data_IF_969522564689
#
_entry.id   IF_969522564689
#
_cell.length_a   1.000
_cell.length_b   1.000
_cell.length_c   1.000
_cell.angle_alpha   90.00
_cell.angle_beta   90.00
_cell.angle_gamma   90.00
#
_symmetry.space_group_name_H-M   'P 1'
#
loop_
_entity.id
_entity.type
_entity.pdbx_description
1 polymer ?
#
# COMPACT_ATOMS: atom_id res chain seq x y z
N UNK A 1 8.51 7.95 -11.98
CA UNK A 1 8.98 6.32 -12.57
C UNK A 1 8.00 5.72 -13.70
N UNK A 2 8.76 5.24 -14.94
CA UNK A 2 7.91 4.53 -15.67
C UNK A 2 8.96 3.69 -16.54
N UNK A 3 8.05 2.56 -16.43
CA UNK A 3 9.51 1.26 -17.24
C UNK A 3 8.74 0.86 -18.55
N UNK A 4 9.35 0.59 -19.64
CA UNK A 4 8.65 0.34 -20.88
C UNK A 4 8.61 -1.29 -20.88
N UNK A 5 7.52 -1.67 -21.27
CA UNK A 5 6.64 -3.00 -21.02
C UNK A 5 6.25 -3.69 -19.79
N UNK A 6 5.70 -2.53 -18.58
CA UNK A 6 5.66 -2.51 -17.47
C UNK A 6 4.73 -1.77 -16.84
N UNK A 7 3.71 -2.54 -16.28
CA UNK A 7 3.05 -1.36 -15.20
C UNK A 7 3.60 -1.32 -13.82
N UNK A 8 3.77 -0.07 -13.65
CA UNK A 8 4.62 0.28 -11.92
C UNK A 8 3.19 0.75 -11.38
N UNK A 9 3.41 0.24 -9.81
CA UNK A 9 2.88 0.80 -9.31
C UNK A 9 3.11 0.24 -7.55
N UNK A 10 2.40 0.79 -6.64
CA UNK A 10 2.83 0.82 -5.08
C UNK A 10 4.08 1.33 -4.97
N UNK A 11 4.25 2.16 -5.10
CA UNK A 11 5.72 3.11 -5.32
C UNK A 11 5.88 3.39 -4.02
N UNK A 12 6.90 2.95 -3.36
CA UNK A 12 7.49 3.03 -1.33
C UNK A 12 8.79 3.13 -1.75
N UNK A 13 8.58 4.93 -1.31
CA UNK A 13 10.10 5.37 -1.54
C UNK A 13 10.73 5.31 0.33
N UNK A 14 11.98 5.63 0.31
CA UNK A 14 12.60 5.65 1.34
C UNK A 14 14.51 6.55 1.21
N UNK A 15 14.43 7.71 2.15
CA UNK A 15 15.93 8.03 1.95
C UNK A 15 16.89 6.60 2.28
N UNK A 16 17.88 6.58 1.89
CA UNK A 16 19.44 5.62 2.18
C UNK A 16 20.19 6.56 2.51
N UNK A 17 21.10 6.04 3.94
CA UNK A 17 22.34 6.70 3.94
C UNK A 17 23.41 6.76 3.57
N UNK A 18 23.14 6.46 2.04
CA UNK A 18 24.13 7.30 1.31
C UNK A 18 23.22 8.21 0.20
N UNK A 19 22.49 8.81 0.51
CA UNK A 19 21.75 10.51 0.06
C UNK A 19 21.26 10.09 -1.32
N UNK A 20 20.56 8.88 -1.51
CA UNK A 20 19.73 8.45 -2.60
C UNK A 20 18.35 8.43 -2.20
N UNK A 21 17.69 8.91 -3.04
CA UNK A 21 16.02 7.93 -2.93
C UNK A 21 15.65 6.70 -3.40
N UNK A 22 15.50 5.98 -2.73
CA UNK A 22 15.28 4.20 -3.25
C UNK A 22 13.87 4.16 -3.32
N UNK A 23 13.20 3.69 -4.52
CA UNK A 23 12.35 3.62 -4.55
C UNK A 23 11.98 1.42 -4.50
N UNK A 24 10.80 1.25 -4.05
CA UNK A 24 10.67 0.20 -3.62
C UNK A 24 9.18 -0.14 -4.61
N UNK A 25 9.03 -0.89 -5.67
CA UNK A 25 7.97 -0.02 -6.18
C UNK A 25 7.34 -2.00 -6.65
N UNK A 26 5.95 -2.29 -6.71
CA UNK A 26 5.51 -3.15 -7.53
C UNK A 26 5.41 -2.77 -9.28
N UNK A 27 5.61 -3.95 -9.91
CA UNK A 27 5.48 -4.05 -11.11
C UNK A 27 5.12 -5.47 -11.97
N UNK A 28 4.76 -5.37 -13.10
CA UNK A 28 3.95 -6.86 -13.87
C UNK A 28 4.45 -6.60 -15.45
N UNK A 29 4.94 -7.36 -15.98
CA UNK A 29 4.77 -7.33 -17.45
C UNK A 29 3.30 -6.66 -18.22
N UNK A 30 3.29 -5.78 -19.24
CA UNK A 30 2.22 -5.44 -19.40
C UNK A 30 1.41 -5.92 -20.53
N UNK A 31 1.79 -7.40 -20.68
CA UNK A 31 1.09 -8.42 -21.88
C UNK A 31 0.00 -9.27 -20.96
N UNK A 32 -0.10 -8.29 -19.71
CA UNK A 32 -0.52 -9.49 -18.96
C UNK A 32 -2.46 -8.44 -18.32
N UNK A 33 -1.95 -7.17 -18.62
CA UNK A 33 -3.02 -6.03 -18.31
C UNK A 33 -2.63 -5.75 -16.86
N UNK A 34 -3.73 -5.06 -16.54
CA UNK A 34 -4.04 -4.64 -15.23
C UNK A 34 -4.13 -5.71 -14.06
N UNK A 35 -5.17 -6.95 -14.74
CA UNK A 35 -4.78 -8.26 -14.04
C UNK A 35 -3.71 -8.55 -13.46
N UNK A 36 -2.70 -8.64 -14.53
CA UNK A 36 -1.44 -9.18 -13.99
C UNK A 36 -0.82 -8.57 -12.56
N UNK A 37 -1.00 -7.92 -11.95
CA UNK A 37 -1.07 -7.52 -10.68
C UNK A 37 -0.89 -8.66 -9.23
N UNK A 38 -2.50 -9.39 -9.10
CA UNK A 38 -2.23 -10.72 -8.39
C UNK A 38 -1.53 -12.36 -9.01
N UNK A 39 -1.12 -12.39 -9.85
CA UNK A 39 -0.10 -13.46 -10.60
C UNK A 39 1.02 -13.09 -11.39
N UNK A 40 1.40 -11.96 -11.59
CA UNK A 40 2.49 -11.75 -11.98
C UNK A 40 3.91 -10.48 -11.28
N UNK A 41 2.93 -10.31 -10.46
CA UNK A 41 3.78 -9.19 -9.58
C UNK A 41 4.92 -9.39 -8.92
N UNK A 42 5.79 -8.31 -9.31
CA UNK A 42 7.28 -8.31 -8.31
C UNK A 42 7.71 -6.90 -8.10
N UNK A 43 8.29 -7.48 -6.84
CA UNK A 43 8.68 -5.87 -5.91
C UNK A 43 10.34 -5.40 -6.77
N UNK A 44 10.32 -4.37 -7.77
CA UNK A 44 11.60 -3.91 -7.78
C UNK A 44 12.40 -3.13 -7.27
N UNK A 45 13.15 -2.88 -7.38
CA UNK A 45 14.07 -1.55 -6.63
C UNK A 45 14.45 -0.70 -7.71
N UNK A 46 14.29 0.61 -7.46
CA UNK A 46 15.41 1.70 -8.17
C UNK A 46 15.83 2.94 -7.55
N UNK A 47 16.80 3.88 -7.80
CA UNK A 47 17.31 4.97 -7.24
C UNK A 47 17.22 5.99 -7.74
N UNK A 48 17.08 7.69 -7.27
CA UNK A 48 17.24 8.82 -8.18
C UNK A 48 17.98 9.48 -6.69
N UNK A 49 18.80 10.52 -7.42
CA UNK A 49 19.50 11.32 -6.37
C UNK A 49 18.33 12.78 -5.91
N UNK A 50 17.23 12.49 -6.64
CA UNK A 50 16.33 13.35 -5.67
C UNK A 50 14.81 12.92 -5.89
N UNK A 51 13.64 13.57 -5.15
CA UNK A 51 12.39 12.37 -4.79
C UNK A 51 11.81 12.59 -6.72
N UNK A 52 11.66 13.65 -7.39
CA UNK A 52 10.96 13.89 -8.51
C UNK A 52 11.46 12.86 -9.20
N UNK A 53 13.06 12.10 -9.30
CA UNK A 53 13.78 11.04 -10.72
C UNK A 53 15.19 11.86 -10.98
N UNK A 54 15.27 11.71 -12.27
CA UNK A 54 14.61 10.24 -12.75
C UNK A 54 15.48 8.98 -11.91
N UNK A 55 14.23 7.91 -11.93
CA UNK A 55 15.04 6.97 -11.15
C UNK A 55 15.52 5.33 -12.25
N UNK A 56 16.60 5.05 -11.70
CA UNK A 56 17.42 3.98 -12.37
C UNK A 56 16.80 3.13 -11.27
N UNK A 57 16.69 1.78 -12.68
CA UNK A 57 16.14 0.25 -12.30
C UNK A 57 17.57 0.11 -11.44
N UNK A 58 17.53 -0.64 -10.39
CA UNK A 58 18.39 -1.68 -10.03
C UNK A 58 18.76 -3.24 -9.98
N UNK A 59 17.44 -3.49 -9.35
CA UNK A 59 17.24 -5.38 -9.38
C UNK A 59 15.61 -5.00 -9.50
N UNK A 60 15.33 -6.46 -9.29
CA UNK A 60 14.15 -7.08 -8.63
C UNK A 60 14.14 -8.04 -7.37
N UNK A 61 13.70 -7.32 -6.45
CA UNK A 61 13.94 -7.44 -4.94
C UNK A 61 13.07 -9.22 -4.83
N UNK A 62 12.07 -8.74 -5.24
CA UNK A 62 11.08 -10.27 -4.46
C UNK A 62 10.42 -10.62 -5.76
N UNK A 63 10.45 -11.65 -6.76
CA UNK A 63 9.83 -12.62 -7.58
C UNK A 63 9.03 -13.05 -6.76
N UNK A 64 7.91 -14.12 -7.27
CA UNK A 64 6.96 -15.39 -6.60
C UNK A 64 7.91 -16.52 -6.77
N UNK A 65 7.65 -16.79 -5.20
CA UNK A 65 8.08 -18.28 -4.83
C UNK A 65 7.00 -19.80 -4.95
N UNK A 66 7.18 -20.50 -5.65
CA UNK A 66 6.31 -21.64 -5.77
C UNK A 66 6.41 -22.16 -4.58
N UNK A 67 5.49 -22.82 -4.04
CA UNK A 67 5.28 -23.46 -2.77
C UNK A 67 5.30 -22.72 -1.48
N UNK A 68 5.24 -21.28 -1.66
CA UNK A 68 5.27 -20.49 -0.71
C UNK A 68 3.39 -19.96 -0.72
N UNK A 69 3.39 -18.74 0.58
CA UNK A 69 2.46 -17.73 0.39
C UNK A 69 2.57 -16.75 -0.19
N UNK A 70 3.89 -16.67 -1.19
CA UNK A 70 3.67 -15.24 -2.19
C UNK A 70 4.10 -15.74 -3.65
N UNK A 71 3.41 -17.22 -3.64
CA UNK A 71 3.71 -18.40 -5.06
C UNK A 71 3.61 -17.59 -6.44
N UNK A 72 2.48 -16.21 -6.48
CA UNK A 72 1.91 -16.24 -7.94
C UNK A 72 2.24 -14.52 -7.40
N UNK A 73 2.53 -13.87 -6.40
CA UNK A 73 2.67 -12.31 -6.71
C UNK A 73 3.33 -12.19 -5.31
N UNK A 74 3.99 -10.47 -5.66
CA UNK A 74 5.06 -10.14 -4.49
C UNK A 74 4.75 -8.54 -5.05
N UNK A 75 3.74 -8.25 -4.28
CA UNK A 75 2.61 -6.77 -4.22
C UNK A 75 2.74 -5.83 -3.29
N UNK A 76 2.03 -4.86 -3.25
CA UNK A 76 2.18 -3.48 -2.08
C UNK A 76 3.19 -3.83 -1.29
N UNK A 77 4.44 -3.28 -1.81
CA UNK A 77 5.47 -2.67 -0.57
C UNK A 77 5.17 -1.52 -0.18
N UNK A 78 5.82 -1.74 1.40
CA UNK A 78 6.14 -0.73 2.33
C UNK A 78 7.02 -0.71 2.97
N UNK A 79 7.86 0.07 3.29
CA UNK A 79 9.75 0.46 3.05
C UNK A 79 9.76 0.96 4.67
N UNK A 80 10.00 0.65 5.88
CA UNK A 80 10.48 1.17 6.94
C UNK A 80 12.14 1.03 7.49
N UNK A 81 12.77 1.92 8.09
CA UNK A 81 13.93 1.52 8.35
C UNK A 81 13.92 1.83 9.98
N UNK A 82 13.47 1.05 10.92
CA UNK A 82 13.85 0.68 12.61
C UNK A 82 15.47 0.58 13.00
N UNK A 83 16.22 0.98 13.62
CA UNK A 83 17.38 1.05 13.80
C UNK A 83 18.51 1.16 12.59
N UNK A 84 19.19 -0.38 12.60
CA UNK A 84 20.27 -0.72 11.47
C UNK A 84 19.25 -1.53 10.72
N UNK A 85 18.15 -1.82 10.77
CA UNK A 85 17.44 -2.61 9.63
C UNK A 85 16.24 -2.19 8.96
N UNK A 86 16.23 -2.25 7.61
CA UNK A 86 15.17 -2.00 6.64
C UNK A 86 14.38 -3.10 7.07
N UNK A 87 13.06 -2.86 6.85
CA UNK A 87 11.80 -3.86 6.92
C UNK A 87 10.81 -3.49 5.68
N UNK A 88 11.07 -4.56 5.34
CA UNK A 88 9.76 -4.47 3.21
C UNK A 88 8.84 -5.43 3.74
N UNK A 89 7.27 -4.72 3.91
CA UNK A 89 6.56 -5.28 4.02
C UNK A 89 5.81 -5.39 2.67
N UNK A 90 5.48 -6.57 2.03
CA UNK A 90 4.47 -6.92 0.94
C UNK A 90 3.20 -7.43 1.33
N UNK A 91 2.57 -7.57 0.34
CA UNK A 91 1.67 -8.52 -0.06
C UNK A 91 2.24 -9.81 -0.60
N UNK A 92 1.92 -10.96 -0.33
CA UNK A 92 2.10 -12.57 -1.23
C UNK A 92 0.16 -12.75 -1.28
N UNK A 93 0.51 -13.66 -2.42
CA UNK A 93 -0.76 -14.87 -3.04
C UNK A 93 -0.28 -16.03 -3.18
N UNK A 94 -0.46 -16.87 -2.86
CA UNK A 94 -0.63 -18.57 -2.98
C UNK A 94 -0.95 -19.43 -5.07
N UNK A 95 -2.67 -18.50 -4.70
CA UNK A 95 -3.35 -19.30 -5.94
C UNK A 95 -3.49 -18.19 -7.05
N UNK A 96 -3.34 -17.11 -6.98
CA UNK A 96 -4.01 -15.98 -8.00
C UNK A 96 -5.49 -15.03 -7.36
N UNK A 97 -6.01 -15.97 -6.22
CA UNK A 97 -7.57 -15.60 -5.97
C UNK A 97 -7.43 -14.39 -5.06
N UNK A 98 -8.41 -13.74 -4.83
CA UNK A 98 -8.35 -12.97 -3.68
C UNK A 98 -8.45 -13.67 -2.50
N UNK A 99 -8.48 -14.45 -2.24
CA UNK A 99 -8.85 -15.23 -1.16
C UNK A 99 -7.62 -15.57 -0.20
N UNK A 100 -6.35 -15.72 -1.17
CA UNK A 100 -4.95 -16.36 -0.61
C UNK A 100 -3.93 -15.09 -0.53
N UNK A 101 -4.14 -14.03 -0.47
CA UNK A 101 -3.92 -12.76 -0.11
C UNK A 101 -3.35 -12.83 1.44
N UNK A 102 -1.90 -12.75 1.56
CA UNK A 102 -1.49 -12.33 3.11
C UNK A 102 -0.41 -11.61 2.94
N UNK A 103 -0.23 -10.92 3.86
CA UNK A 103 0.73 -9.65 4.21
C UNK A 103 1.86 -10.70 4.80
N UNK A 104 3.15 -10.62 4.31
CA UNK A 104 4.69 -11.22 4.84
C UNK A 104 5.54 -9.55 4.59
N UNK A 105 6.99 -10.59 5.40
CA UNK A 105 8.03 -9.14 6.07
C UNK A 105 9.05 -9.73 4.59
N UNK A 106 10.33 -8.68 4.78
CA UNK A 106 11.51 -9.18 4.00
C UNK A 106 12.36 -8.09 5.03
N UNK A 107 13.25 -8.23 5.01
CA UNK A 107 14.40 -7.54 6.18
C UNK A 107 16.07 -7.56 5.34
N UNK A 108 16.23 -6.20 5.50
CA UNK A 108 17.62 -6.11 5.33
C UNK A 108 18.71 -5.18 6.17
N UNK A 109 19.97 -5.30 6.18
CA UNK A 109 20.71 -4.22 6.73
C UNK A 109 21.26 -3.55 5.99
N UNK A 110 20.37 -3.50 4.51
CA UNK A 110 21.36 -2.45 3.65
C UNK A 110 20.01 -2.65 2.82
N UNK A 111 19.72 -1.14 1.97
CA UNK A 111 18.83 -1.03 1.04
C UNK A 111 19.47 -1.94 -0.15
N UNK A 112 20.05 -2.44 -0.25
CA UNK A 112 20.81 -3.26 -1.69
C UNK A 112 20.54 -4.66 -1.54
N UNK A 113 20.34 -4.95 0.29
CA UNK A 113 20.09 -6.69 0.06
C UNK A 113 21.39 -7.25 0.91
N UNK A 114 21.74 -8.32 1.34
CA UNK A 114 20.67 -9.14 0.48
C UNK A 114 19.26 -9.14 1.49
N UNK A 115 18.08 -9.53 0.81
CA UNK A 115 16.98 -9.35 1.51
C UNK A 115 16.37 -10.78 2.12
N UNK A 116 16.24 -11.20 3.64
CA UNK A 116 15.90 -12.22 4.06
C UNK A 116 14.18 -11.96 4.53
N UNK A 117 13.56 -13.23 3.61
CA UNK A 117 12.53 -13.26 3.36
C UNK A 117 11.43 -13.84 4.11
N UNK A 118 10.58 -13.96 4.99
CA UNK A 118 9.63 -14.88 5.39
C UNK A 118 8.70 -15.78 4.72
N UNK A 119 9.03 -17.08 5.37
CA UNK A 119 8.65 -18.21 4.78
C UNK A 119 6.80 -18.26 4.63
N UNK A 120 6.75 -17.34 5.80
CA UNK A 120 5.14 -17.65 6.62
C UNK A 120 4.86 -16.25 6.72
N UNK A 121 3.27 -15.89 6.25
CA UNK A 121 2.87 -14.74 6.13
C UNK A 121 2.66 -14.26 7.40
N UNK A 122 3.09 -12.67 8.16
CA UNK A 122 3.20 -12.01 9.50
C UNK A 122 1.78 -12.60 9.95
N UNK A 123 0.74 -12.29 9.35
CA UNK A 123 -1.28 -12.84 9.77
C UNK A 123 -1.94 -13.45 8.50
N UNK A 124 -2.51 -13.85 9.36
CA UNK A 124 -3.32 -15.28 8.57
C UNK A 124 -4.88 -14.46 8.15
N UNK A 125 -5.61 -14.91 7.64
CA UNK A 125 -6.77 -14.25 7.62
C UNK A 125 -7.81 -14.97 8.94
N UNK A 126 -8.56 -13.78 9.17
CA UNK A 126 -9.71 -14.35 10.57
C UNK A 126 -10.47 -15.66 10.61
N UNK A 127 -10.84 -15.85 11.21
CA UNK A 127 -11.62 -17.24 11.95
C UNK A 127 -12.80 -17.09 10.75
N UNK A 128 -13.64 -17.87 10.13
CA UNK A 128 -14.69 -17.87 9.35
C UNK A 128 -15.57 -17.13 10.06
N UNK A 129 -16.53 -16.46 9.24
CA UNK A 129 -17.77 -15.66 9.64
C UNK A 129 -17.28 -14.29 10.56
N UNK A 130 -16.43 -14.48 10.51
CA UNK A 130 -15.40 -12.66 10.82
C UNK A 130 -15.68 -11.60 9.86
N UNK A 131 -15.25 -10.23 10.27
CA UNK A 131 -15.58 -9.42 9.34
C UNK A 131 -14.07 -9.44 8.26
N UNK A 132 -12.81 -10.40 8.75
CA UNK A 132 -11.57 -10.25 8.20
C UNK A 132 -11.54 -11.76 7.92
N UNK A 133 -12.11 -12.75 7.82
CA UNK A 133 -12.38 -14.11 7.43
C UNK A 133 -11.69 -14.33 5.40
N UNK A 134 -11.61 -13.05 4.97
CA UNK A 134 -11.49 -13.41 3.45
C UNK A 134 -9.79 -13.17 3.17
N UNK A 135 -9.11 -12.45 3.50
CA UNK A 135 -7.68 -11.96 3.18
C UNK A 135 -7.26 -11.38 4.66
N UNK A 136 -5.51 -11.26 4.53
CA UNK A 136 -4.63 -10.07 5.15
C UNK A 136 -3.90 -9.48 3.98
N UNK A 137 -4.22 -7.83 3.71
CA UNK A 137 -3.25 -7.25 2.55
C UNK A 137 -3.65 -5.92 2.80
N UNK A 138 -2.63 -5.31 1.77
CA UNK A 138 -2.27 -3.87 1.78
C UNK A 138 -1.47 -3.00 3.56
N UNK A 139 -0.55 -4.26 3.62
CA UNK A 139 0.32 -3.41 5.22
C UNK A 139 0.59 -1.80 4.82
N UNK A 140 0.28 -1.38 6.35
CA UNK A 140 0.66 -0.15 6.92
C UNK A 140 0.86 -0.26 8.00
N UNK A 141 2.11 0.29 7.95
CA UNK A 141 3.19 -0.19 9.35
C UNK A 141 3.65 1.13 10.37
N UNK A 142 3.60 0.94 11.22
CA UNK A 142 4.22 2.38 12.70
C UNK A 142 4.63 1.74 13.63
N UNK A 143 6.78 1.87 14.27
CA UNK A 143 6.83 1.45 14.73
C UNK A 143 5.54 2.41 16.07
N UNK A 144 4.99 1.83 16.84
CA UNK A 144 4.19 3.12 18.02
C UNK A 144 5.44 3.04 19.39
N UNK A 145 5.22 4.30 19.91
CA UNK A 145 5.78 5.22 20.69
C UNK A 145 6.47 3.69 22.15
N UNK A 146 5.52 3.27 22.45
CA UNK A 146 5.51 2.02 23.82
C UNK A 146 6.93 1.12 23.04
N UNK A 147 7.14 1.24 21.64
CA UNK A 147 8.30 0.36 21.22
C UNK A 147 7.50 -1.15 20.37
N UNK A 148 6.03 -0.84 20.28
CA UNK A 148 5.70 -2.16 19.99
C UNK A 148 5.42 -1.96 17.65
N UNK A 149 5.33 -3.05 17.51
CA UNK A 149 4.94 -3.08 15.94
C UNK A 149 3.18 -2.61 15.60
N UNK A 150 2.94 -1.67 14.97
CA UNK A 150 1.50 -1.87 14.92
C UNK A 150 1.45 -2.01 12.98
N UNK A 151 0.94 -2.99 12.93
CA UNK A 151 0.21 -3.08 11.38
C UNK A 151 -1.18 -3.21 11.07
N UNK A 152 -1.61 -2.10 10.22
CA UNK A 152 -2.75 -1.83 9.60
C UNK A 152 -2.85 -2.78 8.77
N UNK A 153 -4.12 -3.42 8.31
CA UNK A 153 -3.94 -4.49 7.33
C UNK A 153 -5.68 -4.16 6.99
N UNK A 154 -5.67 -4.27 5.59
CA UNK A 154 -7.04 -4.63 4.65
C UNK A 154 -7.90 -5.62 4.76
N UNK A 155 -9.34 -5.99 5.04
CA UNK A 155 -9.85 -7.48 4.96
C UNK A 155 -11.58 -7.05 4.64
N UNK A 156 -12.08 -7.82 4.41
CA UNK A 156 -13.31 -7.75 3.93
C UNK A 156 -14.03 -9.53 4.44
N UNK A 157 -15.21 -9.50 4.75
CA UNK A 157 -16.06 -10.95 5.19
C UNK A 157 -16.20 -11.43 3.72
N UNK A 158 -16.00 -12.97 3.97
CA UNK A 158 -15.71 -13.58 2.54
C UNK A 158 -17.02 -14.09 2.09
N UNK A 159 -18.17 -14.50 2.87
CA UNK A 159 -19.26 -14.79 2.46
C UNK A 159 -19.95 -13.15 1.71
N UNK A 160 -20.68 -12.30 2.54
CA UNK A 160 -20.61 -10.61 1.93
C UNK A 160 -20.23 -10.80 0.42
N UNK A 161 -18.67 -11.12 0.78
CA UNK A 161 -17.94 -11.27 -1.07
C UNK A 161 -18.86 -11.42 -2.06
N UNK A 162 -19.02 -13.21 -1.55
CA UNK A 162 -19.37 -13.98 -2.30
C UNK A 162 -20.75 -14.43 -2.86
N UNK A 163 -21.98 -13.34 -2.35
CA UNK A 163 -23.31 -13.40 -2.40
C UNK A 163 -23.59 -12.05 -2.73
N UNK A 164 -22.79 -11.06 -2.66
CA UNK A 164 -23.24 -9.29 -3.34
C UNK A 164 -22.58 -9.95 -5.07
N UNK A 165 -23.31 -8.89 -5.57
CA UNK A 165 -23.52 -9.29 -6.85
C UNK A 165 -22.97 -7.86 -7.16
N UNK A 166 -22.02 -7.60 -8.55
CA UNK A 166 -21.36 -6.10 -9.11
C UNK A 166 -20.49 -5.76 -8.94
N UNK A 167 -19.50 -4.49 -9.34
CA UNK A 167 -18.68 -4.39 -9.81
C UNK A 167 -17.99 -3.95 -8.17
N UNK A 168 -18.57 -3.61 -7.00
CA UNK A 168 -18.15 -3.68 -5.40
C UNK A 168 -18.86 -4.06 -4.63
N UNK A 169 -18.11 -5.19 -4.13
CA UNK A 169 -18.47 -6.36 -3.15
C UNK A 169 -18.02 -6.69 -2.03
N UNK A 170 -18.99 -6.79 -0.63
CA UNK A 170 -18.46 -6.49 0.53
C UNK A 170 -17.70 -5.48 0.75
N UNK A 171 -17.74 -4.72 1.98
CA UNK A 171 -16.95 -3.72 2.59
C UNK A 171 -15.73 -4.12 3.08
N UNK A 172 -14.34 -3.39 2.40
CA UNK A 172 -13.56 -3.40 2.84
C UNK A 172 -13.32 -2.46 4.03
N UNK A 173 -12.77 -3.08 5.31
CA UNK A 173 -12.35 -2.19 6.34
C UNK A 173 -10.45 -2.49 6.49
N UNK A 174 -10.38 -1.82 7.42
CA UNK A 174 -9.09 -2.16 8.20
C UNK A 174 -9.13 -2.41 9.76
N UNK A 175 -8.12 -3.24 9.94
CA UNK A 175 -8.25 -3.60 11.63
C UNK A 175 -6.70 -3.58 11.36
N UNK A 176 -6.17 -3.67 12.82
CA UNK A 176 -4.96 -3.39 13.42
C UNK A 176 -4.29 -4.57 14.26
N UNK A 177 -3.07 -4.96 13.80
CA UNK A 177 -2.74 -6.17 14.43
C UNK A 177 -1.05 -5.68 15.36
N UNK A 178 -1.08 -6.14 16.28
CA UNK A 178 -0.18 -5.78 17.63
C UNK A 178 0.80 -6.70 17.31
N UNK A 179 2.21 -6.77 17.42
CA UNK A 179 3.51 -7.45 18.32
C UNK A 179 4.43 -6.46 18.68
N UNK A 180 5.11 -7.09 19.45
CA UNK A 180 6.36 -7.11 20.23
C UNK A 180 7.74 -6.54 19.87
N UNK A 181 7.52 -7.65 18.54
CA UNK A 181 8.84 -7.27 17.68
C UNK A 181 7.81 -7.31 16.15
N UNK A 182 9.02 -6.48 15.28
CA UNK A 182 8.49 -6.12 13.47
C UNK A 182 8.27 -7.62 12.66
N UNK A 183 8.97 -8.72 13.13
CA UNK A 183 8.72 -10.37 12.52
C UNK A 183 7.43 -10.59 13.28
N UNK A 184 6.62 -10.22 13.98
CA UNK A 184 5.62 -11.12 15.15
C UNK A 184 6.20 -12.06 16.00
N UNK A 185 5.34 -12.51 16.72
CA UNK A 185 4.31 -13.17 15.81
C UNK A 185 3.14 -12.01 16.41
N UNK A 186 2.43 -11.33 15.17
CA UNK A 186 0.67 -10.33 14.91
C UNK A 186 -0.22 -10.61 15.71
N UNK A 187 -0.83 -10.26 16.63
CA UNK A 187 -2.20 -10.27 17.39
C UNK A 187 -3.20 -9.53 17.10
N UNK A 188 -4.49 -9.22 16.50
CA UNK A 188 -5.41 -8.59 16.42
C UNK A 188 -5.56 -7.75 17.48
N UNK A 189 -5.98 -6.86 17.21
CA UNK A 189 -6.50 -5.43 18.34
C UNK A 189 -8.24 -6.30 18.69
N UNK A 190 -8.35 -5.99 19.93
CA UNK A 190 -9.90 -6.22 20.45
C UNK A 190 -10.40 -5.22 19.85
N UNK A 191 -10.43 -4.30 19.38
CA UNK A 191 -10.90 -3.14 18.75
C UNK A 191 -11.22 -2.70 17.41
N UNK A 192 -10.79 -4.15 16.94
CA UNK A 192 -11.41 -4.12 15.24
C UNK A 192 -12.48 -4.93 15.21
N UNK A 193 -13.09 -3.63 13.44
CA UNK A 193 -12.04 -3.40 13.22
C UNK A 193 -11.90 -1.38 13.19
N UNK A 194 -10.87 -1.26 12.79
CA UNK A 194 -10.40 0.26 13.29
C UNK A 194 -10.70 1.25 12.25
N UNK A 195 -11.13 0.98 10.95
CA UNK A 195 -11.91 1.78 9.99
C UNK A 195 -13.13 1.04 9.69
N UNK A 196 -14.06 1.34 9.85
CA UNK A 196 -15.39 0.67 9.35
C UNK A 196 -16.39 2.04 8.15
N UNK A 197 -16.71 1.90 7.41
CA UNK A 197 -16.96 2.94 6.66
C UNK A 197 -18.52 2.77 6.34
N UNK A 198 -18.59 1.02 6.49
CA UNK A 198 -20.09 0.81 5.65
C UNK A 198 -21.23 1.16 6.58
N UNK A 199 -20.87 1.91 7.70
CA UNK A 199 -21.82 2.28 8.46
C UNK A 199 -22.77 3.70 8.02
N UNK A 200 -22.17 4.22 7.07
CA UNK A 200 -22.66 5.49 6.00
C UNK A 200 -23.70 4.64 4.76
N UNK A 201 -23.96 3.45 4.68
CA UNK A 201 -24.56 2.93 3.54
C UNK A 201 -23.42 3.28 2.34
N UNK A 202 -24.58 2.76 1.21
CA UNK A 202 -24.27 3.09 -0.36
C UNK A 202 -22.53 2.63 -0.80
N UNK A 203 -22.41 1.56 0.12
CA UNK A 203 -20.69 0.96 -0.27
C UNK A 203 -19.87 1.51 0.40
N UNK A 204 -19.50 2.69 0.88
CA UNK A 204 -18.21 3.73 1.25
C UNK A 204 -17.42 2.80 1.60
N UNK A 205 -16.63 3.18 1.41
CA UNK A 205 -15.34 2.27 1.54
C UNK A 205 -14.02 2.61 1.33
N UNK A 206 -13.08 2.51 1.59
CA UNK A 206 -11.46 2.86 1.74
C UNK A 206 -10.43 1.71 1.25
N UNK A 207 -9.32 2.02 0.20
CA UNK A 207 -7.64 1.34 0.12
C UNK A 207 -7.00 1.64 0.39
N UNK A 208 -6.05 1.19 0.14
CA UNK A 208 -4.56 1.81 -0.39
C UNK A 208 -4.16 2.66 1.30
N UNK A 209 -4.32 1.77 2.72
CA UNK A 209 -3.64 2.80 4.13
C UNK A 209 -2.22 2.84 3.54
N UNK A 210 -1.93 4.12 4.40
CA UNK A 210 -0.25 4.67 4.84
C UNK A 210 -0.71 5.35 5.99
N UNK A 211 0.38 5.12 6.75
CA UNK A 211 -0.28 5.15 8.25
C UNK A 211 1.23 5.91 9.10
N UNK A 212 1.54 6.84 9.51
CA UNK A 212 2.59 7.51 10.03
C UNK A 212 1.62 8.52 11.61
N UNK A 213 3.10 9.04 12.30
CA UNK A 213 2.90 9.74 13.28
C UNK A 213 3.21 11.21 13.18
N UNK A 214 2.52 12.00 12.92
CA UNK A 214 2.91 13.62 13.28
C UNK A 214 2.59 14.22 14.42
N UNK A 215 3.66 15.23 15.04
CA UNK A 215 3.44 16.07 16.12
C UNK A 215 2.52 15.30 17.62
N UNK A 216 2.68 13.99 17.45
CA UNK A 216 2.42 13.20 18.54
C UNK A 216 0.44 12.47 18.46
N UNK A 217 0.51 13.02 16.68
CA UNK A 217 -0.96 12.54 16.22
C UNK A 217 -0.67 11.37 14.95
N UNK A 218 -1.75 10.28 15.53
CA UNK A 218 -1.98 9.68 14.29
C UNK A 218 -2.58 9.60 12.84
N UNK A 219 -2.07 9.75 11.88
CA UNK A 219 -2.29 9.97 10.73
C UNK A 219 -2.57 8.68 9.85
N UNK A 220 -3.62 8.77 8.78
CA UNK A 220 -3.69 7.41 8.18
C UNK A 220 -4.26 8.13 6.67
N UNK A 221 -3.71 8.12 5.61
CA UNK A 221 -3.70 8.39 3.73
C UNK A 221 -4.34 6.97 3.18
N UNK A 222 -5.65 7.75 2.75
CA UNK A 222 -5.93 6.45 1.65
C UNK A 222 -6.85 6.83 0.66
N UNK A 223 -6.67 5.76 -0.30
CA UNK A 223 -8.52 6.24 -1.13
C UNK A 223 -9.15 6.20 -1.27
N UNK A 224 -9.85 6.91 -1.76
CA UNK A 224 -11.21 6.86 -1.53
C UNK A 224 -12.04 5.99 -2.26
N UNK A 225 -13.12 5.05 -1.75
CA UNK A 225 -13.85 4.49 -2.68
C UNK A 225 -15.56 4.88 -2.48
N UNK A 226 -15.52 6.07 -2.23
CA UNK A 226 -16.86 6.73 -2.85
C UNK A 226 -17.51 7.34 -1.11
N UNK A 227 -16.88 7.70 -0.52
CA UNK A 227 -17.27 8.91 0.80
C UNK A 227 -17.50 10.20 0.31
N UNK A 228 -16.52 10.48 -0.51
CA UNK A 228 -16.61 11.75 -1.45
C UNK A 228 -16.92 11.41 -3.07
N UNK A 229 -15.66 10.71 -3.29
CA UNK A 229 -15.71 10.26 -4.69
C UNK A 229 -14.54 9.24 -4.77
N UNK A 230 -14.71 8.68 -6.23
CA UNK A 230 -13.51 7.88 -6.66
C UNK A 230 -12.27 8.02 -6.65
N UNK A 231 -12.03 9.55 -6.90
CA UNK A 231 -10.37 9.97 -7.92
C UNK A 231 -10.06 10.66 -6.18
N UNK A 232 -10.36 10.97 -5.06
CA UNK A 232 -9.80 11.32 -3.97
C UNK A 232 -8.97 10.82 -3.62
N UNK A 233 -8.11 11.19 -2.53
CA UNK A 233 -7.16 11.11 -1.25
C UNK A 233 -8.15 11.33 -0.36
N UNK A 234 -8.23 10.50 0.74
CA UNK A 234 -8.39 10.53 2.44
C UNK A 234 -7.36 10.92 2.95
N UNK A 235 -7.55 11.74 4.63
CA UNK A 235 -6.96 11.45 5.78
C UNK A 235 -7.54 11.29 7.04
N UNK A 236 -7.74 10.59 7.77
CA UNK A 236 -7.95 10.55 9.01
C UNK A 236 -6.54 10.50 9.90
N UNK A 237 -7.22 11.16 10.88
CA UNK A 237 -6.74 11.63 12.28
C UNK A 237 -7.23 10.57 13.30
N UNK A 238 -6.22 9.96 14.27
CA UNK A 238 -6.33 10.25 15.70
C UNK A 238 -5.51 10.17 16.95
N UNK A 239 -6.08 9.94 18.10
CA UNK A 239 -5.21 10.47 18.64
C UNK A 239 -4.46 9.31 19.61
N UNK A 240 -5.01 8.07 19.39
CA UNK A 240 -4.53 6.82 19.98
C UNK A 240 -4.24 5.64 19.36
N UNK A 241 -4.72 6.12 17.62
CA UNK A 241 -4.19 5.17 16.45
C UNK A 241 -5.14 3.70 16.45
N UNK A 242 -6.24 4.09 17.39
CA UNK A 242 -7.39 3.02 17.19
C UNK A 242 -8.69 3.78 16.76
N UNK A 243 -9.11 5.07 17.83
CA UNK A 243 -10.05 5.75 17.24
C UNK A 243 -9.96 6.71 16.25
N UNK A 244 -10.11 6.59 14.83
CA UNK A 244 -10.09 7.67 13.86
C UNK A 244 -11.24 8.28 13.78
N UNK A 245 -11.16 9.86 13.18
CA UNK A 245 -11.91 10.81 12.51
C UNK A 245 -12.65 10.17 11.69
N UNK A 246 -13.93 11.49 11.02
CA UNK A 246 -13.79 11.01 10.24
C UNK A 246 -13.64 11.61 9.11
N UNK A 247 -13.02 11.19 7.57
CA UNK A 247 -12.12 11.62 6.85
C UNK A 247 -12.30 12.74 6.16
N UNK A 248 -11.23 13.50 5.95
CA UNK A 248 -11.66 14.89 4.77
C UNK A 248 -10.46 14.66 3.51
N UNK A 249 -10.79 15.46 2.85
CA UNK A 249 -10.56 14.98 0.96
C UNK A 249 -8.54 15.47 2.05
N UNK A 250 -7.42 14.82 1.66
CA UNK A 250 -5.86 14.81 1.49
C UNK A 250 -5.49 15.15 -0.16
N UNK A 251 -5.90 15.11 -1.20
CA UNK A 251 -5.95 15.03 -2.50
C UNK A 251 -6.96 14.97 -3.34
N UNK A 252 -6.82 15.50 -4.55
CA UNK A 252 -7.71 15.81 -5.67
C UNK A 252 -7.56 14.82 -6.67
N UNK A 253 -8.59 14.39 -7.81
CA UNK A 253 -8.23 13.91 -9.05
C UNK A 253 -6.86 14.36 -9.82
N UNK A 254 -6.34 13.73 -10.57
CA UNK A 254 -5.02 14.30 -11.68
C UNK A 254 -5.71 15.28 -12.11
N UNK A 255 -6.61 15.53 -12.49
CA UNK A 255 -7.15 16.60 -13.28
C UNK A 255 -7.25 18.23 -12.39
N UNK A 256 -6.76 18.09 -11.35
CA UNK A 256 -7.00 19.07 -10.39
C UNK A 256 -5.08 19.76 -10.66
N UNK A 257 -4.11 18.88 -11.31
CA UNK A 257 -2.52 19.04 -10.84
C UNK A 257 -2.33 19.09 -12.45
N UNK A 258 -2.63 17.93 -13.50
CA UNK A 258 -2.45 17.69 -14.71
C UNK A 258 -3.07 18.06 -15.96
N UNK A 259 -2.59 18.60 -17.10
CA UNK A 259 -3.09 18.47 -17.74
C UNK A 259 -3.24 17.39 -18.52
N UNK A 260 -3.81 15.97 -18.94
CA UNK A 260 -3.89 14.72 -19.27
C UNK A 260 -4.26 14.84 -20.90
N UNK A 261 -3.55 13.84 -21.82
CA UNK A 261 -4.79 13.65 -22.55
C UNK A 261 -5.86 12.96 -22.40
N UNK A 262 -7.07 12.73 -23.25
CA UNK A 262 -8.05 11.72 -22.78
C UNK A 262 -7.77 10.45 -22.51
N UNK A 263 -8.64 10.25 -21.60
CA UNK A 263 -8.07 8.33 -20.82
C UNK A 263 -7.91 7.35 -22.26
N UNK A 264 -7.14 6.70 -22.34
CA UNK A 264 -7.10 5.59 -23.00
C UNK A 264 -8.33 4.42 -22.74
N UNK A 265 -8.65 3.75 -24.24
CA UNK A 265 -10.18 3.26 -23.94
C UNK A 265 -9.95 2.35 -22.97
N UNK A 266 -9.00 1.55 -22.87
CA UNK A 266 -8.44 0.32 -21.78
C UNK A 266 -8.06 0.76 -21.00
N UNK A 267 -8.01 1.83 -20.61
CA UNK A 267 -7.24 2.32 -18.81
C UNK A 267 -8.93 2.68 -18.25
N UNK A 268 -9.56 1.85 -17.41
CA UNK A 268 -10.75 1.91 -16.89
C UNK A 268 -10.62 2.65 -15.64
N UNK A 269 -9.43 3.26 -14.74
CA UNK A 269 -8.80 3.82 -13.78
C UNK A 269 -8.23 4.92 -14.09
N UNK A 270 -8.30 5.82 -14.76
CA UNK A 270 -7.40 6.75 -15.27
C UNK A 270 -8.04 8.19 -14.44
N UNK A 271 -6.53 9.23 -14.08
CA UNK A 271 -7.21 10.27 -13.57
C UNK A 271 -7.23 9.90 -11.78
N UNK A 272 -6.97 8.80 -11.00
CA UNK A 272 -7.06 8.93 -9.74
C UNK A 272 -5.58 8.65 -9.31
N UNK A 273 -5.05 9.05 -8.29
CA UNK A 273 -4.14 8.50 -7.45
C UNK A 273 -4.18 7.60 -6.42
N UNK A 274 -3.29 6.48 -6.79
CA UNK A 274 -3.54 5.48 -5.47
C UNK A 274 -2.76 5.34 -4.75
N UNK A 275 -2.47 3.98 -4.03
CA UNK A 275 -1.17 3.85 -3.40
C UNK A 275 -0.32 4.44 -2.28
N UNK A 276 -0.96 5.58 -1.75
CA UNK A 276 0.06 6.82 -1.20
C UNK A 276 0.96 6.08 -0.19
N UNK A 277 2.41 6.65 -0.21
CA UNK A 277 3.10 6.52 0.70
C UNK A 277 3.93 7.27 0.63
N UNK A 278 4.60 8.08 1.95
CA UNK A 278 4.94 9.19 2.33
C UNK A 278 6.46 9.09 2.24
N UNK A 279 7.37 9.74 1.89
CA UNK A 279 8.96 10.15 1.79
C UNK A 279 8.82 11.25 2.94
N UNK A 280 9.20 10.44 3.99
CA UNK A 280 9.57 11.40 5.43
C UNK A 280 11.16 11.95 5.29
N UNK A 281 11.32 13.50 5.83
CA UNK A 281 12.24 13.96 5.95
C UNK A 281 12.19 14.86 7.13
N UNK A 282 12.75 14.36 8.62
CA UNK A 282 13.45 14.99 9.40
C UNK A 282 11.83 14.87 10.61
N UNK A 283 11.46 13.56 10.13
CA UNK A 283 10.12 13.18 11.08
C UNK A 283 9.09 13.51 10.13
N UNK A 284 8.87 14.69 9.16
CA UNK A 284 7.84 15.52 9.02
C UNK A 284 7.49 15.02 7.30
N UNK A 285 6.19 14.70 6.55
CA UNK A 285 6.26 14.06 5.42
C UNK A 285 6.93 15.28 4.54
N UNK A 286 7.38 15.14 3.14
CA UNK A 286 8.26 15.33 2.47
C UNK A 286 7.78 15.71 1.19
N UNK A 287 7.58 14.49 0.85
CA UNK A 287 7.18 13.83 -0.68
C UNK A 287 5.41 12.74 -0.51
N UNK A 288 4.83 12.97 -1.01
CA UNK A 288 3.65 11.69 -1.17
C UNK A 288 3.77 11.24 -3.01
N UNK A 289 3.98 9.73 -2.55
CA UNK A 289 4.66 8.65 -3.44
C UNK A 289 3.12 8.12 -4.21
N UNK A 290 2.43 8.14 -5.09
CA UNK A 290 0.79 7.67 -5.49
C UNK A 290 1.46 6.46 -7.04
N UNK A 291 0.66 5.63 -7.36
CA UNK A 291 0.52 5.26 -8.98
C UNK A 291 -0.53 6.00 -9.23
N UNK A 292 -0.47 6.13 -10.77
CA UNK A 292 -2.23 6.19 -12.07
C UNK A 292 -1.22 5.89 -12.65
N UNK A 293 -2.84 5.38 -13.74
CA UNK A 293 -2.45 4.91 -14.91
C UNK A 293 -2.64 6.02 -15.95
N UNK A 294 -1.95 5.69 -16.81
CA UNK A 294 -1.12 6.42 -17.83
C UNK A 294 0.49 7.22 -17.81
N UNK A 295 0.75 7.72 -18.41
CA UNK A 295 1.84 7.84 -18.63
C UNK A 295 2.50 7.67 -20.18
N UNK A 296 3.79 7.78 -20.48
CA UNK A 296 4.50 7.46 -21.55
C UNK A 296 3.97 6.28 -21.90
N UNK A 297 3.90 5.06 -21.75
CA UNK A 297 3.58 4.05 -22.09
C UNK A 297 2.70 3.36 -21.90
N UNK A 298 1.40 4.29 -21.43
CA UNK A 298 -0.23 4.13 -21.35
C UNK A 298 -0.76 2.32 -20.58
N UNK A 299 0.73 2.52 -19.72
CA UNK A 299 -0.05 1.26 -18.75
C UNK A 299 -0.26 1.94 -17.35
N UNK A 300 0.64 2.34 -16.17
CA UNK A 300 0.65 3.21 -15.36
C UNK A 300 2.28 3.31 -14.51
N UNK A 301 1.90 4.69 -14.07
CA UNK A 301 3.26 5.39 -13.20
C UNK A 301 2.99 5.78 -12.19
N UNK A 302 4.40 5.68 -11.75
CA UNK A 302 4.63 6.50 -10.19
C UNK A 302 4.46 7.84 -10.34
N UNK A 303 3.47 8.27 -9.80
CA UNK A 303 3.99 9.98 -9.44
C UNK A 303 3.76 10.31 -7.84
N UNK A 304 4.51 11.56 -7.99
CA UNK A 304 5.03 12.41 -7.06
C UNK A 304 4.62 13.75 -6.57
N UNK A 305 3.92 13.63 -5.56
CA UNK A 305 3.97 15.21 -4.99
C UNK A 305 4.89 15.63 -4.10
N UNK A 306 5.73 16.77 -4.47
CA UNK A 306 5.88 17.75 -3.08
C UNK A 306 5.17 18.16 -2.49
N UNK A 307 5.25 17.49 -0.95
CA UNK A 307 4.18 18.61 -0.12
C UNK A 307 4.98 19.77 0.20
N UNK A 308 4.17 20.52 0.12
CA UNK A 308 4.61 22.15 0.70
C UNK A 308 3.80 22.98 1.90
N UNK A 309 4.80 22.91 3.01
CA UNK A 309 4.10 23.71 4.33
C UNK A 309 4.46 25.32 4.08
N UNK A 310 3.23 26.18 3.94
CA UNK A 310 2.85 27.17 4.17
C UNK A 310 3.42 27.75 5.51
N UNK A 311 4.82 28.28 5.57
CA UNK A 311 5.24 28.64 6.94
C UNK A 311 5.13 30.12 7.55
#
# INVERSE_FOLDING_TARGET
METEGYYVWCCAPIFGDDGKVHLFYSRWPEKYGMGGWIHKSEIAHAVADKPEGPYTYLETVLTPRLGYFDATTCHNPHIQKIGDTYYLFYMGNSDGTVYTKRIGLAQSKSLYGPWERSDKPLLDAGEAGAWDDCNTTNPAFVLHPDGKAWLYYKSWNKKEYQDQQGTIRANRKYGLAIADQVDGPYKRSGSNPVIDLSIHGDNKQVEDAYVYIEDGKYKMLMRDMGYFDHVVGLIFTSEDGIHWSEPKIAWFGADAYLTEPPAPRHLKRYGRFERPQLLMKDGKPAYLFNAIQGGKYETASGFVFQIVTDN
#
